data_IF_458199422439
#
_entry.id   IF_458199422439
#
_cell.length_a   1.000
_cell.length_b   1.000
_cell.length_c   1.000
_cell.angle_alpha   90.00
_cell.angle_beta   90.00
_cell.angle_gamma   90.00
#
_symmetry.space_group_name_H-M   'P 1'
#
loop_
_entity.id
_entity.type
_entity.pdbx_description
1 polymer ?
#
# COMPACT_ATOMS: atom_id res chain seq x y z
N UNK A 1 -36.39 -3.33 -44.32
CA UNK A 1 -36.76 -2.19 -42.56
C UNK A 1 -36.56 -3.04 -41.52
N UNK A 2 -35.44 -4.28 -41.79
CA UNK A 2 -35.25 -4.86 -40.28
C UNK A 2 -33.79 -4.69 -40.22
N UNK A 3 -32.71 -4.18 -41.03
CA UNK A 3 -31.17 -3.77 -40.23
C UNK A 3 -31.91 -2.38 -39.60
N UNK A 4 -32.33 -1.26 -39.70
CA UNK A 4 -32.15 0.30 -39.65
C UNK A 4 -32.34 -0.55 -37.90
N UNK A 5 -33.09 -1.03 -37.63
CA UNK A 5 -33.48 -1.17 -36.06
C UNK A 5 -32.51 -1.76 -35.34
N UNK A 6 -32.07 -3.18 -35.50
CA UNK A 6 -30.73 -3.89 -35.34
C UNK A 6 -29.61 -2.99 -34.86
N UNK A 7 -29.40 -1.64 -35.95
CA UNK A 7 -28.12 -1.56 -36.27
C UNK A 7 -28.22 -0.21 -35.23
N UNK A 8 -29.01 0.46 -34.64
CA UNK A 8 -29.15 1.61 -33.94
C UNK A 8 -29.07 0.91 -32.32
N UNK A 9 -29.74 -0.49 -32.00
CA UNK A 9 -29.11 -1.07 -30.74
C UNK A 9 -28.04 -1.33 -30.62
N UNK A 10 -27.61 -1.66 -31.49
CA UNK A 10 -25.93 -2.34 -32.09
C UNK A 10 -24.99 -0.83 -31.26
N UNK A 11 -25.39 0.35 -31.85
CA UNK A 11 -24.59 1.30 -31.65
C UNK A 11 -24.98 2.02 -30.35
N UNK A 12 -26.12 1.80 -29.83
CA UNK A 12 -26.13 1.94 -28.18
C UNK A 12 -25.45 1.29 -27.45
N UNK A 13 -25.39 0.08 -27.70
CA UNK A 13 -24.73 -1.18 -26.98
C UNK A 13 -23.35 -0.91 -27.08
N UNK A 14 -22.41 -0.36 -28.06
CA UNK A 14 -21.01 0.05 -28.28
C UNK A 14 -20.99 1.58 -27.22
N UNK A 15 -21.55 2.41 -27.55
CA UNK A 15 -21.76 3.75 -26.61
C UNK A 15 -21.64 3.37 -25.28
N UNK A 16 -22.94 2.48 -25.08
CA UNK A 16 -22.49 2.34 -23.29
C UNK A 16 -21.45 1.24 -23.03
N UNK A 17 -21.56 0.41 -23.51
CA UNK A 17 -19.91 -0.18 -23.17
C UNK A 17 -18.51 1.13 -23.20
N UNK A 18 -18.66 1.63 -23.71
CA UNK A 18 -17.29 2.99 -24.00
C UNK A 18 -17.69 4.07 -22.27
N UNK A 19 -19.02 4.21 -22.66
CA UNK A 19 -19.51 4.89 -20.91
C UNK A 19 -19.14 4.19 -19.97
N UNK A 20 -19.37 2.77 -19.82
CA UNK A 20 -18.96 2.05 -18.81
C UNK A 20 -17.55 1.74 -18.69
N UNK A 21 -16.27 1.84 -20.19
CA UNK A 21 -15.07 1.36 -19.56
C UNK A 21 -14.21 2.83 -19.04
N UNK A 22 -14.85 4.05 -19.60
CA UNK A 22 -14.50 5.31 -19.22
C UNK A 22 -15.05 5.67 -17.54
N UNK A 23 -15.86 5.24 -17.32
CA UNK A 23 -16.67 5.36 -15.83
C UNK A 23 -15.54 4.50 -14.71
N UNK A 24 -15.13 2.90 -15.10
CA UNK A 24 -14.58 2.27 -14.60
C UNK A 24 -12.93 2.64 -14.66
N UNK A 25 -12.38 3.40 -15.46
CA UNK A 25 -11.14 4.27 -15.60
C UNK A 25 -10.73 5.02 -14.59
N UNK A 26 -11.99 6.08 -14.50
CA UNK A 26 -12.68 7.26 -13.51
C UNK A 26 -12.09 6.47 -11.95
N UNK A 27 -13.03 5.53 -11.78
CA UNK A 27 -13.14 5.08 -10.15
C UNK A 27 -11.43 4.40 -10.33
N UNK A 28 -10.32 3.76 -10.79
CA UNK A 28 -9.57 2.94 -10.64
C UNK A 28 -8.47 3.78 -10.99
N UNK A 29 -9.01 5.41 -11.25
CA UNK A 29 -8.16 6.52 -11.29
C UNK A 29 -7.80 7.03 -9.69
N UNK A 30 -9.33 7.25 -9.69
CA UNK A 30 -9.67 7.91 -7.67
C UNK A 30 -8.84 6.56 -7.06
N UNK A 31 -8.46 5.62 -7.39
CA UNK A 31 -7.78 4.05 -5.92
C UNK A 31 -6.44 4.24 -6.29
N UNK A 32 -6.12 4.85 -7.21
CA UNK A 32 -4.84 5.44 -7.54
C UNK A 32 -4.43 6.71 -6.68
N UNK A 33 -5.18 7.37 -6.58
CA UNK A 33 -4.37 8.29 -5.69
C UNK A 33 -4.84 8.55 -4.71
N UNK A 34 -6.00 7.41 -4.19
CA UNK A 34 -6.05 7.25 -2.86
C UNK A 34 -4.73 6.42 -2.03
N UNK A 35 -4.00 5.37 -2.66
CA UNK A 35 -3.34 4.74 -2.37
C UNK A 35 -1.81 5.74 -2.28
N UNK A 36 -1.50 6.23 -3.35
CA UNK A 36 -0.26 7.55 -3.40
C UNK A 36 -0.43 8.17 -2.17
N UNK A 37 -1.82 8.92 -2.03
CA UNK A 37 -1.89 9.69 -0.90
C UNK A 37 -1.83 8.55 0.54
N UNK A 38 -1.60 7.39 0.85
CA UNK A 38 -1.49 6.78 1.95
C UNK A 38 -0.47 6.46 2.18
N UNK A 39 0.59 6.15 0.81
CA UNK A 39 1.96 5.79 0.63
C UNK A 39 2.88 7.11 1.11
N UNK A 40 2.07 8.33 0.97
CA UNK A 40 2.97 9.67 1.19
C UNK A 40 2.74 9.86 2.57
N UNK A 41 1.65 9.63 3.02
CA UNK A 41 1.74 9.49 4.84
C UNK A 41 2.44 8.89 5.22
N UNK A 42 2.06 7.48 4.65
CA UNK A 42 3.28 6.36 5.70
C UNK A 42 4.98 7.01 5.30
N UNK A 43 5.28 7.42 4.17
CA UNK A 43 6.63 7.82 4.57
C UNK A 43 6.91 9.23 5.43
N UNK A 44 6.05 10.01 5.41
CA UNK A 44 5.78 11.22 6.26
C UNK A 44 5.68 10.89 8.27
N UNK A 45 4.98 9.57 8.30
CA UNK A 45 5.31 8.65 9.66
C UNK A 45 6.48 8.16 9.88
N UNK A 46 7.23 7.78 8.94
CA UNK A 46 8.63 7.07 8.88
C UNK A 46 9.39 8.01 9.33
N UNK A 47 9.20 8.96 8.42
CA UNK A 47 10.16 9.83 8.41
C UNK A 47 10.29 11.06 10.24
N UNK A 48 9.06 10.71 10.52
CA UNK A 48 9.21 11.28 12.25
C UNK A 48 9.96 10.66 13.07
N UNK A 49 9.78 9.03 12.80
CA UNK A 49 9.93 8.13 13.86
C UNK A 49 11.58 7.86 13.51
N UNK A 50 12.16 7.90 12.62
CA UNK A 50 13.56 8.10 12.45
C UNK A 50 14.49 9.24 12.61
N UNK A 51 13.53 10.60 12.93
CA UNK A 51 13.62 11.75 13.92
C UNK A 51 13.97 11.10 15.25
N UNK A 52 12.56 10.77 15.62
CA UNK A 52 12.50 10.08 16.77
C UNK A 52 13.80 9.38 17.52
N UNK A 53 14.30 7.93 16.68
CA UNK A 53 15.05 7.47 17.42
C UNK A 53 16.21 8.09 16.97
N UNK A 54 17.00 9.17 16.38
CA UNK A 54 18.24 9.80 16.18
C UNK A 54 18.25 10.67 17.89
N UNK A 55 17.31 11.40 17.77
CA UNK A 55 17.30 11.96 19.08
C UNK A 55 17.14 11.03 20.46
N UNK A 56 16.83 9.75 20.62
CA UNK A 56 17.04 8.83 21.43
C UNK A 56 18.25 8.62 21.87
N UNK A 57 18.95 7.89 20.44
CA UNK A 57 20.30 7.92 20.35
C UNK A 57 21.24 8.64 21.25
N UNK A 58 20.90 10.26 20.37
CA UNK A 58 21.52 10.96 21.48
C UNK A 58 21.56 11.08 23.14
N UNK A 59 20.35 11.05 23.70
CA UNK A 59 20.03 10.37 25.09
C UNK A 59 21.20 9.54 25.47
N UNK A 60 20.90 8.75 24.80
CA UNK A 60 21.53 7.03 25.19
C UNK A 60 22.74 7.61 25.33
N UNK A 61 23.76 7.99 23.84
CA UNK A 61 25.16 8.54 24.73
C UNK A 61 25.49 9.61 25.53
N UNK A 62 24.59 10.68 25.76
CA UNK A 62 24.66 11.27 27.20
C UNK A 62 24.49 10.23 28.09
N UNK A 63 23.64 9.48 28.18
CA UNK A 63 23.45 8.64 29.74
C UNK A 63 24.71 7.63 29.82
N UNK A 64 25.26 7.13 28.66
CA UNK A 64 26.53 6.22 28.41
C UNK A 64 27.70 6.84 29.12
N UNK A 65 27.90 8.63 28.43
CA UNK A 65 28.95 9.28 29.32
C UNK A 65 28.95 9.93 30.67
N UNK A 66 27.34 9.71 31.11
CA UNK A 66 27.41 9.84 32.85
C UNK A 66 27.50 8.54 33.46
N UNK A 67 27.26 7.67 33.03
CA UNK A 67 27.44 6.12 33.74
C UNK A 67 29.14 6.20 33.55
N UNK A 68 30.03 6.48 32.33
CA UNK A 68 31.13 6.39 32.51
C UNK A 68 32.12 7.20 33.79
N UNK A 69 31.60 8.69 33.62
CA UNK A 69 31.73 9.74 34.60
C UNK A 69 31.88 9.08 36.06
N UNK A 70 30.32 8.20 36.01
CA UNK A 70 30.46 8.00 37.72
C UNK A 70 30.81 7.08 38.09
N UNK A 71 31.34 5.97 36.87
CA UNK A 71 32.31 4.60 37.36
C UNK A 71 33.19 4.93 37.52
N UNK A 72 33.58 5.71 37.17
CA UNK A 72 35.49 6.61 37.63
C UNK A 72 35.29 7.23 38.66
N UNK A 73 34.22 7.93 39.37
CA UNK A 73 34.35 8.91 40.54
C UNK A 73 34.11 7.77 41.53
N UNK A 74 33.39 6.41 41.58
CA UNK A 74 33.39 5.45 42.18
C UNK A 74 34.52 4.79 42.75
N UNK A 75 35.36 4.77 41.45
CA UNK A 75 36.79 3.91 41.61
C UNK A 75 38.13 4.75 42.06
N UNK A 76 37.82 6.26 41.43
CA UNK A 76 38.76 7.61 42.10
C UNK A 76 38.18 7.35 43.93
N UNK A 77 37.21 7.66 44.23
CA UNK A 77 36.81 7.04 45.98
C UNK A 77 37.33 5.93 46.52
N UNK A 78 37.29 4.58 45.98
CA UNK A 78 37.69 3.56 46.17
C UNK A 78 38.94 3.28 46.67
N UNK A 79 40.03 3.98 45.80
CA UNK A 79 41.03 4.43 46.00
C UNK A 79 41.55 5.03 47.05
N UNK A 80 40.83 6.34 47.33
CA UNK A 80 41.15 7.24 48.41
C UNK A 80 40.82 6.37 49.56
N UNK A 81 40.14 5.68 49.66
CA UNK A 81 39.66 4.59 51.14
C UNK A 81 40.40 4.04 51.72
N UNK A 82 41.33 3.35 50.27
CA UNK A 82 42.76 2.59 50.56
C UNK A 82 44.00 3.07 51.96
N UNK A 83 43.76 4.23 51.85
CA UNK A 83 44.68 5.35 52.88
C UNK A 83 44.12 5.91 53.84
N UNK A 84 43.18 5.65 54.22
CA UNK A 84 42.32 6.06 55.81
C UNK A 84 42.36 6.05 57.04
N UNK A 85 43.13 6.31 57.72
CA UNK A 85 42.64 6.12 59.53
C UNK A 85 42.24 6.39 60.30
N UNK A 86 40.94 8.16 59.58
CA UNK A 86 40.28 8.41 60.16
C UNK A 86 38.82 8.10 59.94
N UNK A 87 38.49 7.60 61.34
CA UNK A 87 36.67 6.81 61.17
C UNK A 87 35.85 8.00 60.54
N UNK A 88 35.89 9.33 61.02
CA UNK A 88 34.69 10.18 60.42
C UNK A 88 34.75 10.22 58.75
N UNK A 89 36.38 10.52 58.53
CA UNK A 89 36.16 10.80 57.03
C UNK A 89 35.85 9.51 56.05
N UNK A 90 36.05 8.21 57.08
CA UNK A 90 35.08 6.59 55.96
C UNK A 90 34.04 6.86 56.06
N UNK A 91 33.32 7.35 56.80
CA UNK A 91 32.03 7.77 57.05
C UNK A 91 31.19 8.64 56.09
N UNK A 92 32.28 10.03 55.72
CA UNK A 92 31.91 10.78 54.39
C UNK A 92 31.84 10.51 53.01
N UNK A 93 32.95 9.37 53.20
CA UNK A 93 33.45 8.73 52.14
C UNK A 93 32.25 7.51 51.48
N UNK A 94 31.67 6.96 52.60
CA UNK A 94 31.40 5.96 52.26
C UNK A 94 29.88 6.39 51.58
N UNK A 95 29.13 7.37 52.42
CA UNK A 95 27.80 8.02 51.85
C UNK A 95 28.18 8.63 50.52
N UNK A 96 28.99 9.52 49.85
CA UNK A 96 29.71 10.01 48.80
C UNK A 96 29.63 8.67 47.70
N UNK A 97 29.92 7.47 48.18
CA UNK A 97 30.01 6.25 47.36
C UNK A 97 28.84 5.74 47.56
N UNK A 98 27.73 5.60 48.00
CA UNK A 98 26.33 5.09 48.37
C UNK A 98 25.60 6.37 47.44
N UNK A 99 25.59 7.23 47.25
CA UNK A 99 25.16 8.06 46.48
C UNK A 99 25.06 8.17 44.85
N UNK A 100 26.58 7.99 44.43
CA UNK A 100 27.03 7.39 43.39
C UNK A 100 26.43 6.18 43.06
N UNK A 101 26.58 5.31 43.99
CA UNK A 101 25.62 4.19 43.24
C UNK A 101 23.92 4.33 42.56
N UNK A 102 23.56 4.93 43.77
CA UNK A 102 21.92 5.41 43.61
C UNK A 102 21.89 5.66 41.95
N UNK A 103 22.88 7.34 41.64
CA UNK A 103 23.13 7.91 41.01
C UNK A 103 23.26 6.93 39.60
N UNK A 104 24.42 5.99 39.62
CA UNK A 104 24.44 4.86 38.58
C UNK A 104 23.02 3.62 38.38
N UNK A 105 22.34 3.57 39.81
CA UNK A 105 21.23 2.89 38.95
C UNK A 105 19.97 3.39 38.45
N UNK A 106 20.09 4.63 39.19
CA UNK A 106 18.89 5.86 37.83
C UNK A 106 19.20 6.05 36.37
N UNK A 107 20.62 6.09 36.11
CA UNK A 107 20.92 6.38 34.60
C UNK A 107 20.93 4.46 34.25
N UNK A 108 21.17 3.51 34.73
CA UNK A 108 20.63 2.16 34.02
C UNK A 108 19.35 1.95 34.09
N UNK A 109 18.25 2.52 34.91
CA UNK A 109 17.15 2.34 34.60
C UNK A 109 16.67 3.31 33.44
N UNK A 110 17.33 4.66 33.03
CA UNK A 110 17.28 4.97 32.19
C UNK A 110 17.63 4.82 30.85
N UNK A 111 18.40 3.95 30.99
CA UNK A 111 18.95 3.15 29.25
C UNK A 111 18.22 1.90 29.18
N UNK A 112 17.78 1.42 30.31
CA UNK A 112 16.51 0.57 29.89
C UNK A 112 15.22 1.06 29.11
N UNK A 113 14.60 1.99 29.52
CA UNK A 113 13.76 2.91 29.16
C UNK A 113 13.82 3.65 27.74
N UNK A 114 15.32 3.85 27.18
CA UNK A 114 15.37 4.06 26.33
C UNK A 114 15.24 2.92 25.27
N UNK A 115 16.19 1.85 25.54
CA UNK A 115 16.00 0.69 24.94
C UNK A 115 14.75 0.05 24.38
N UNK A 116 13.84 0.17 25.56
CA UNK A 116 12.32 -0.41 25.31
C UNK A 116 11.59 0.39 24.26
N UNK A 117 11.89 1.97 24.37
CA UNK A 117 11.74 2.73 23.28
C UNK A 117 12.43 2.60 21.49
N UNK A 118 13.19 2.41 21.87
CA UNK A 118 13.80 2.55 20.51
C UNK A 118 13.21 0.86 19.76
N UNK A 119 12.87 -0.32 20.48
CA UNK A 119 12.60 -1.55 20.09
C UNK A 119 11.22 -1.14 19.30
N UNK A 120 9.97 -0.71 20.40
CA UNK A 120 8.96 -0.19 19.93
C UNK A 120 8.74 0.28 18.54
N UNK A 121 9.66 1.87 18.46
CA UNK A 121 9.85 2.72 17.24
C UNK A 121 10.88 1.92 16.20
N UNK A 122 11.39 0.67 16.21
CA UNK A 122 11.60 -0.28 15.30
C UNK A 122 10.85 -1.20 14.56
N UNK A 123 9.83 -1.29 15.46
CA UNK A 123 8.17 -2.47 14.77
C UNK A 123 7.75 -1.62 14.42
N UNK A 124 7.11 -0.42 14.64
CA UNK A 124 6.89 0.71 14.26
C UNK A 124 6.88 1.33 12.73
N UNK A 125 8.59 1.29 12.68
CA UNK A 125 8.90 1.34 11.28
C UNK A 125 8.67 0.17 10.12
N UNK A 126 8.99 -1.51 11.04
CA UNK A 126 8.99 -2.41 10.06
C UNK A 126 7.23 -2.21 9.61
N UNK A 127 6.39 -1.95 10.88
CA UNK A 127 5.10 -2.31 10.06
C UNK A 127 4.83 -1.01 8.90
N UNK A 128 5.15 -0.15 9.44
CA UNK A 128 4.99 1.20 8.08
C UNK A 128 5.52 0.25 6.77
N UNK A 129 6.73 0.15 6.73
CA UNK A 129 7.47 -0.63 5.63
C UNK A 129 7.04 -1.52 5.04
N UNK A 130 6.01 -2.71 5.51
CA UNK A 130 5.28 -3.46 5.13
C UNK A 130 4.05 -3.00 4.59
N UNK A 131 3.47 -2.27 5.17
CA UNK A 131 2.18 -1.52 4.25
C UNK A 131 2.43 -0.58 3.21
N UNK A 132 3.60 -0.06 3.46
CA UNK A 132 3.95 0.37 1.87
C UNK A 132 3.90 -0.15 1.14
N UNK A 133 4.96 -1.31 1.08
CA UNK A 133 5.17 -2.79 0.48
C UNK A 133 3.61 -2.98 -0.51
N UNK A 134 2.84 -3.68 0.68
CA UNK A 134 1.18 -3.87 0.13
C UNK A 134 0.66 -2.56 -0.35
N UNK A 135 0.52 -1.65 -0.72
CA UNK A 135 0.22 -0.22 -1.14
C UNK A 135 0.91 0.01 -2.45
N UNK A 136 2.08 -0.39 -2.58
CA UNK A 136 2.79 -0.39 -4.03
C UNK A 136 2.88 -1.79 -4.84
N UNK A 137 2.64 -2.62 -4.19
CA UNK A 137 1.88 -3.91 -4.66
C UNK A 137 0.41 -3.53 -5.89
N UNK A 138 -0.42 -3.27 -4.36
CA UNK A 138 -1.83 -2.49 -5.08
C UNK A 138 -1.82 -1.11 -6.30
N UNK A 139 -0.45 -0.81 -6.19
CA UNK A 139 -0.40 0.48 -7.65
C UNK A 139 0.06 -0.34 -8.87
N UNK A 140 0.74 -1.63 -8.24
CA UNK A 140 1.34 -2.11 -9.72
C UNK A 140 -0.04 -2.95 -10.41
N UNK A 141 -0.98 -3.67 -9.48
CA UNK A 141 -2.43 -3.66 -10.08
C UNK A 141 -2.62 -2.85 -10.99
N UNK A 142 -3.59 -1.55 -10.18
CA UNK A 142 -4.17 -0.56 -10.78
C UNK A 142 -3.18 -0.37 -11.97
N UNK A 143 -1.97 -0.17 -11.93
CA UNK A 143 -1.43 0.24 -13.09
C UNK A 143 -1.21 -0.68 -14.66
N UNK A 144 -1.55 -2.17 -14.29
CA UNK A 144 -1.89 -3.17 -15.00
C UNK A 144 -2.99 -3.16 -15.29
N UNK A 145 -4.27 -2.76 -14.58
CA UNK A 145 -5.45 -2.57 -14.63
C UNK A 145 -5.67 -1.64 -15.60
N UNK A 146 -5.39 -0.51 -15.79
CA UNK A 146 -5.45 1.06 -16.06
C UNK A 146 -5.01 0.29 -17.52
N UNK A 147 -4.16 0.26 -17.86
CA UNK A 147 -3.57 -0.10 -19.40
C UNK A 147 -4.15 -1.13 -19.99
N UNK A 148 -4.55 -2.36 -19.16
CA UNK A 148 -5.75 -2.81 -20.31
C UNK A 148 -7.26 -2.10 -20.37
N UNK A 149 -7.43 -1.06 -19.07
CA UNK A 149 -8.94 -0.52 -19.70
C UNK A 149 -8.65 0.18 -20.90
N UNK A 150 -7.66 0.85 -21.17
CA UNK A 150 -7.18 1.91 -22.07
C UNK A 150 -7.01 1.36 -23.69
N UNK A 151 -6.35 0.29 -23.58
CA UNK A 151 -6.50 -0.57 -24.50
C UNK A 151 -8.37 -1.31 -25.00
N UNK A 152 -9.01 -1.67 -24.41
CA UNK A 152 -9.96 -2.62 -24.19
C UNK A 152 -10.52 -0.56 -25.18
N UNK A 153 -10.48 0.13 -24.48
CA UNK A 153 -11.14 1.35 -24.52
C UNK A 153 -10.79 1.93 -25.95
N UNK A 154 -9.98 1.86 -26.22
CA UNK A 154 -9.41 2.00 -27.71
C UNK A 154 -9.96 1.22 -28.56
N UNK A 155 -9.74 0.03 -28.45
CA UNK A 155 -10.58 -1.36 -29.56
C UNK A 155 -11.69 -0.58 -29.84
N UNK A 156 -12.55 -0.66 -28.41
CA UNK A 156 -13.45 -0.30 -28.55
C UNK A 156 -13.93 0.97 -29.32
N UNK A 157 -13.24 1.89 -29.37
CA UNK A 157 -13.52 3.22 -30.08
C UNK A 157 -13.07 2.85 -31.49
N UNK A 158 -12.53 1.82 -32.03
CA UNK A 158 -12.02 1.61 -33.40
C UNK A 158 -13.17 0.99 -33.78
N UNK A 159 -13.32 -0.49 -33.49
CA UNK A 159 -14.45 -0.48 -33.44
C UNK A 159 -15.72 0.15 -34.13
N UNK A 160 -16.36 1.15 -32.67
CA UNK A 160 -17.99 1.93 -32.86
C UNK A 160 -17.64 2.69 -34.29
N UNK A 161 -16.07 3.15 -34.41
CA UNK A 161 -16.04 4.06 -35.65
C UNK A 161 -15.69 3.36 -37.09
N UNK A 162 -15.63 2.15 -37.19
CA UNK A 162 -16.17 1.05 -38.32
C UNK A 162 -17.28 0.80 -38.44
N UNK A 163 -18.02 0.68 -37.38
CA UNK A 163 -19.43 0.43 -37.39
C UNK A 163 -20.27 1.38 -37.71
N UNK A 164 -19.46 2.53 -37.77
CA UNK A 164 -20.52 4.05 -37.63
C UNK A 164 -20.23 4.17 -39.65
N UNK A 165 -18.61 4.33 -40.04
CA UNK A 165 -18.80 4.08 -41.31
C UNK A 165 -19.07 3.11 -41.96
N UNK A 166 -19.50 1.78 -41.57
CA UNK A 166 -20.17 1.12 -42.56
C UNK A 166 -21.65 1.59 -42.83
N UNK A 167 -21.93 1.66 -41.78
CA UNK A 167 -23.39 1.97 -41.96
C UNK A 167 -23.77 3.45 -42.56
N UNK A 168 -22.87 4.55 -42.43
CA UNK A 168 -22.63 5.47 -43.28
C UNK A 168 -22.72 5.15 -44.83
N UNK A 169 -21.71 4.65 -44.85
CA UNK A 169 -21.55 3.47 -46.34
C UNK A 169 -22.95 3.13 -46.89
N UNK A 170 -23.64 2.48 -46.14
CA UNK A 170 -24.53 1.57 -46.99
C UNK A 170 -25.97 2.68 -47.03
N UNK A 171 -26.03 3.81 -46.07
CA UNK A 171 -26.72 4.70 -46.24
C UNK A 171 -26.80 5.31 -47.76
N UNK A 172 -25.60 5.61 -48.00
CA UNK A 172 -24.76 6.19 -48.98
C UNK A 172 -25.31 5.30 -50.33
N UNK A 173 -25.28 3.99 -50.30
CA UNK A 173 -25.72 2.80 -51.74
C UNK A 173 -27.24 2.99 -51.62
N UNK A 174 -27.68 3.46 -50.86
CA UNK A 174 -29.47 3.09 -51.02
C UNK A 174 -29.88 4.57 -51.12
N UNK A 175 -29.46 5.60 -50.92
CA UNK A 175 -29.96 7.12 -51.52
C UNK A 175 -29.37 7.47 -52.70
N UNK A 176 -28.43 6.55 -53.45
CA UNK A 176 -27.72 6.14 -54.74
C UNK A 176 -28.75 5.59 -55.89
N UNK A 177 -29.71 4.76 -55.12
CA UNK A 177 -30.43 3.57 -55.96
C UNK A 177 -29.75 2.18 -56.49
N UNK A 178 -28.27 1.99 -55.90
CA UNK A 178 -27.75 1.23 -56.21
C UNK A 178 -28.79 -0.22 -55.87
N UNK A 179 -28.48 -1.22 -56.81
CA UNK A 179 -29.40 -2.44 -55.67
C UNK A 179 -28.31 -3.32 -53.95
N UNK A 180 -28.88 -2.88 -53.21
CA UNK A 180 -28.12 -3.27 -51.99
C UNK A 180 -28.47 -4.64 -51.85
N UNK A 181 -27.51 -5.93 -52.10
CA UNK A 181 -27.46 -7.07 -52.19
C UNK A 181 -27.94 -7.93 -50.66
N UNK A 182 -29.08 -7.70 -50.14
CA UNK A 182 -29.53 -8.46 -49.20
C UNK A 182 -28.61 -9.58 -49.00
N UNK A 183 -27.57 -9.93 -48.21
CA UNK A 183 -27.13 -10.95 -48.10
C UNK A 183 -27.47 -11.99 -46.63
N UNK A 184 -28.66 -12.21 -46.87
CA UNK A 184 -29.41 -13.07 -45.54
C UNK A 184 -28.07 -14.03 -44.75
N UNK A 185 -27.73 -13.85 -43.95
CA UNK A 185 -26.58 -14.65 -42.94
C UNK A 185 -27.43 -15.56 -41.92
N UNK A 186 -28.45 -16.25 -42.55
CA UNK A 186 -28.83 -17.19 -41.54
C UNK A 186 -28.01 -18.10 -40.68
N UNK A 187 -27.09 -17.55 -39.83
CA UNK A 187 -26.48 -18.59 -38.54
C UNK A 187 -27.43 -19.39 -38.06
N UNK A 188 -27.46 -20.77 -38.26
CA UNK A 188 -28.36 -21.66 -38.05
C UNK A 188 -27.29 -21.73 -36.37
N UNK A 189 -28.30 -21.94 -35.53
CA UNK A 189 -27.73 -21.61 -33.96
C UNK A 189 -27.77 -23.23 -34.04
N UNK A 190 -27.04 -23.84 -33.71
CA UNK A 190 -26.61 -25.10 -33.50
C UNK A 190 -26.74 -25.56 -31.97
N UNK A 191 -28.33 -25.84 -32.18
CA UNK A 191 -28.35 -26.33 -30.38
C UNK A 191 -28.06 -27.69 -29.71
N UNK A 192 -27.00 -27.17 -29.30
CA UNK A 192 -25.72 -28.45 -27.99
C UNK A 192 -27.01 -29.25 -27.13
N UNK A 193 -27.24 -30.25 -27.41
CA UNK A 193 -28.42 -31.07 -26.49
C UNK A 193 -27.37 -31.28 -25.25
N UNK A 194 -27.97 -30.19 -23.78
CA UNK A 194 -27.43 -30.44 -22.66
C UNK A 194 -27.40 -32.28 -22.35
N UNK A 195 -26.28 -32.58 -21.17
CA UNK A 195 -26.82 -33.82 -21.29
C UNK A 195 -26.90 -34.37 -20.06
N UNK A 196 -27.70 -35.50 -20.12
CA UNK A 196 -29.12 -36.23 -19.66
C UNK A 196 -28.13 -36.65 -18.07
N UNK A 197 -29.43 -35.74 -17.18
CA UNK A 197 -29.29 -36.28 -15.93
C UNK A 197 -29.39 -37.39 -15.86
N UNK A 198 -28.56 -38.67 -15.15
CA UNK A 198 -28.73 -39.99 -14.84
C UNK A 198 -29.54 -40.05 -13.35
N UNK A 199 -31.02 -40.39 -13.02
CA UNK A 199 -31.51 -40.35 -11.86
C UNK A 199 -31.21 -41.26 -11.22
N UNK A 200 -30.28 -40.47 -9.67
CA UNK A 200 -30.28 -42.00 -8.68
C UNK A 200 -31.62 -42.18 -8.18
N UNK A 201 -31.36 -43.27 -7.45
CA UNK A 201 -32.75 -44.21 -6.85
C UNK A 201 -33.24 -43.57 -6.00
N UNK A 202 -34.30 -43.51 -5.51
CA UNK A 202 -34.37 -42.92 -4.44
C UNK A 202 -34.22 -44.80 -3.38
N UNK A 203 -33.83 -44.89 -2.15
CA UNK A 203 -33.87 -45.58 -1.06
C UNK A 203 -34.92 -45.11 0.00
N UNK A 204 -36.29 -46.14 0.07
CA UNK A 204 -36.95 -46.10 1.48
C UNK A 204 -36.26 -46.43 2.48
#
# INVERSE_FOLDING_TARGET
MVNSESDLIKEEELIKQQTDLEKRLDDLLREKMEALNKIRDLVRERSGLERDLDRINGEEKELQEKMRDIKQKIGDISREMEGIGEEERVLEIHKRKTELIQERAEVEEKLDDITRKKVEILDKIKELTRNRSELEETLDRIEAEEIELKRNLSDLKETTREFIASMSREIGEIDRGEEVEIKEEITEEKVEEAPKVEEAPKVE
#
